data_IF_833961594156
#
_entry.id   IF_833961594156
#
_cell.length_a   1.000
_cell.length_b   1.000
_cell.length_c   1.000
_cell.angle_alpha   90.00
_cell.angle_beta   90.00
_cell.angle_gamma   90.00
#
_symmetry.space_group_name_H-M   'P 1'
#
loop_
_entity.id
_entity.type
_entity.pdbx_description
1 polymer ?
2 non-polymer ?
3 non-polymer ?
4 non-polymer ?
5 water ?
#
# COMPACT_ATOMS: atom_id res chain seq x y z
N UNK A 1 11.07 20.73 16.86
CA UNK A 1 12.40 20.58 16.29
C UNK A 1 12.42 19.49 15.22
N UNK A 2 11.75 19.76 14.10
CA UNK A 2 11.76 18.84 12.96
C UNK A 2 13.06 19.02 12.17
N UNK A 3 13.48 17.96 11.46
CA UNK A 3 14.64 18.09 10.57
C UNK A 3 14.32 19.04 9.42
N UNK A 4 15.32 19.66 8.83
CA UNK A 4 15.08 20.55 7.70
C UNK A 4 14.52 19.76 6.51
N UNK A 5 15.00 18.54 6.37
CA UNK A 5 14.56 17.66 5.29
C UNK A 5 14.05 16.32 5.84
N UNK A 6 12.83 15.94 5.47
CA UNK A 6 12.28 14.65 5.85
C UNK A 6 12.35 13.71 4.66
N UNK A 7 12.98 12.55 4.87
CA UNK A 7 13.17 11.56 3.81
C UNK A 7 12.04 10.53 3.86
N UNK A 8 11.26 10.48 2.79
CA UNK A 8 10.10 9.61 2.74
C UNK A 8 10.29 8.47 1.72
N UNK A 9 10.27 7.25 2.23
CA UNK A 9 10.41 6.07 1.38
C UNK A 9 9.06 5.60 0.87
N UNK A 10 9.06 5.11 -0.37
CA UNK A 10 7.83 4.62 -0.96
C UNK A 10 8.14 3.55 -2.01
N UNK A 11 7.24 2.59 -2.16
CA UNK A 11 7.30 1.57 -3.21
C UNK A 11 6.44 2.06 -4.37
N UNK A 12 7.10 2.44 -5.46
CA UNK A 12 6.41 3.06 -6.62
C UNK A 12 5.80 2.06 -7.61
N UNK A 13 5.28 0.95 -7.10
CA UNK A 13 4.58 -0.02 -7.95
C UNK A 13 3.13 -0.22 -7.47
N UNK A 14 2.55 0.85 -6.94
CA UNK A 14 1.18 0.80 -6.41
C UNK A 14 0.31 1.95 -6.90
N UNK A 15 0.18 2.10 -8.22
CA UNK A 15 -0.75 3.09 -8.74
C UNK A 15 -2.15 2.71 -8.25
N UNK A 16 -3.00 3.70 -7.99
CA UNK A 16 -2.80 5.14 -8.13
C UNK A 16 -2.29 5.83 -6.86
N UNK A 17 -1.70 5.08 -5.94
CA UNK A 17 -1.19 5.66 -4.70
C UNK A 17 0.26 6.14 -4.86
N UNK A 18 1.09 5.27 -5.41
CA UNK A 18 2.49 5.60 -5.61
C UNK A 18 3.01 4.87 -6.83
N UNK A 19 3.42 5.63 -7.85
CA UNK A 19 4.03 5.04 -9.02
C UNK A 19 4.89 6.09 -9.69
N UNK A 20 5.50 5.72 -10.81
CA UNK A 20 6.31 6.65 -11.57
C UNK A 20 5.65 6.93 -12.91
N UNK A 21 5.68 8.18 -13.36
CA UNK A 21 5.26 8.45 -14.73
C UNK A 21 6.34 8.07 -15.75
N UNK A 22 6.09 8.37 -17.03
CA UNK A 22 6.98 7.92 -18.09
C UNK A 22 8.37 8.57 -18.04
N UNK A 23 8.47 9.71 -17.36
CA UNK A 23 9.77 10.34 -17.20
C UNK A 23 10.39 10.12 -15.82
N UNK A 24 9.76 9.27 -15.02
CA UNK A 24 10.35 8.86 -13.75
C UNK A 24 9.93 9.68 -12.55
N UNK A 25 9.00 10.62 -12.72
CA UNK A 25 8.52 11.41 -11.59
C UNK A 25 7.53 10.61 -10.74
N UNK A 26 7.60 10.78 -9.42
CA UNK A 26 6.68 10.12 -8.48
C UNK A 26 5.30 10.75 -8.58
N UNK A 27 4.27 9.90 -8.74
CA UNK A 27 2.90 10.38 -8.84
C UNK A 27 1.93 9.50 -8.05
N UNK A 28 0.81 10.08 -7.64
CA UNK A 28 -0.23 9.31 -6.99
C UNK A 28 -0.74 9.94 -5.72
N UNK A 29 -1.79 9.36 -5.15
CA UNK A 29 -2.43 9.93 -3.97
C UNK A 29 -1.48 9.97 -2.76
N UNK A 30 -0.62 8.96 -2.60
CA UNK A 30 0.34 8.99 -1.49
C UNK A 30 1.31 10.15 -1.64
N UNK A 31 1.77 10.35 -2.87
CA UNK A 31 2.70 11.44 -3.16
C UNK A 31 2.03 12.79 -2.91
N UNK A 32 0.78 12.93 -3.35
CA UNK A 32 0.02 14.16 -3.09
C UNK A 32 -0.13 14.40 -1.58
N UNK A 33 -0.51 13.34 -0.85
CA UNK A 33 -0.66 13.48 0.60
C UNK A 33 0.67 13.85 1.26
N UNK A 34 1.74 13.15 0.90
CA UNK A 34 3.05 13.46 1.44
C UNK A 34 3.50 14.88 1.16
N UNK A 35 3.42 15.31 -0.09
CA UNK A 35 3.82 16.65 -0.46
C UNK A 35 2.99 17.71 0.26
N UNK A 36 1.69 17.47 0.37
CA UNK A 36 0.80 18.42 1.03
C UNK A 36 1.12 18.52 2.51
N UNK A 37 1.39 17.38 3.15
CA UNK A 37 1.75 17.40 4.56
C UNK A 37 3.08 18.13 4.78
N UNK A 38 4.07 17.82 3.95
CA UNK A 38 5.38 18.47 4.06
C UNK A 38 5.27 19.98 3.94
N UNK A 39 4.47 20.42 2.98
CA UNK A 39 4.20 21.84 2.78
C UNK A 39 3.67 22.47 4.07
N UNK A 40 2.70 21.82 4.69
CA UNK A 40 2.08 22.36 5.89
C UNK A 40 2.98 22.26 7.13
N UNK A 41 3.89 21.30 7.11
CA UNK A 41 4.85 21.12 8.19
C UNK A 41 6.01 22.09 8.05
N UNK A 42 6.09 22.74 6.88
CA UNK A 42 7.15 23.68 6.55
C UNK A 42 8.52 23.00 6.59
N UNK A 43 8.56 21.79 6.04
CA UNK A 43 9.82 21.07 5.88
C UNK A 43 10.02 20.72 4.41
N UNK A 44 11.27 20.52 4.02
CA UNK A 44 11.55 20.00 2.70
C UNK A 44 11.42 18.48 2.79
N UNK A 45 11.05 17.86 1.69
CA UNK A 45 10.95 16.41 1.67
C UNK A 45 11.65 15.81 0.46
N UNK A 46 12.27 14.66 0.69
CA UNK A 46 12.93 13.94 -0.37
C UNK A 46 12.22 12.60 -0.51
N UNK A 47 11.72 12.31 -1.70
CA UNK A 47 11.10 11.01 -1.95
C UNK A 47 12.18 10.00 -2.32
N UNK A 48 12.07 8.81 -1.75
CA UNK A 48 13.02 7.74 -1.96
C UNK A 48 12.30 6.48 -2.41
N UNK A 49 12.57 6.02 -3.63
CA UNK A 49 11.99 4.77 -4.11
C UNK A 49 12.69 3.58 -3.48
N UNK A 50 11.90 2.58 -3.07
CA UNK A 50 12.44 1.42 -2.36
C UNK A 50 11.55 0.22 -2.65
N UNK A 51 12.14 -0.98 -2.70
CA UNK A 51 11.32 -2.17 -2.64
C UNK A 51 10.56 -2.11 -1.33
N UNK A 52 9.32 -2.57 -1.35
CA UNK A 52 8.47 -2.49 -0.18
C UNK A 52 9.08 -3.17 1.05
N UNK A 53 9.65 -4.36 0.87
CA UNK A 53 10.18 -5.09 2.00
C UNK A 53 11.41 -4.42 2.64
N UNK A 54 11.96 -3.41 1.98
CA UNK A 54 13.10 -2.69 2.55
C UNK A 54 12.69 -1.44 3.32
N UNK A 55 11.42 -1.06 3.26
CA UNK A 55 10.98 0.22 3.83
C UNK A 55 11.08 0.26 5.36
N UNK A 56 10.50 -0.73 6.03
CA UNK A 56 10.62 -0.76 7.49
C UNK A 56 12.09 -0.93 7.96
N UNK A 57 12.83 -1.86 7.35
CA UNK A 57 14.26 -1.92 7.73
C UNK A 57 15.00 -0.59 7.50
N UNK A 58 14.72 0.09 6.41
CA UNK A 58 15.39 1.38 6.14
C UNK A 58 15.01 2.43 7.16
N UNK A 59 13.74 2.43 7.55
CA UNK A 59 13.26 3.36 8.55
C UNK A 59 13.95 3.13 9.90
N UNK A 60 14.06 1.86 10.30
CA UNK A 60 14.71 1.53 11.58
C UNK A 60 16.19 1.89 11.56
N UNK A 61 16.79 1.82 10.38
CA UNK A 61 18.21 2.13 10.21
C UNK A 61 18.48 3.61 9.97
N UNK A 62 17.42 4.43 10.00
CA UNK A 62 17.49 5.87 9.75
C UNK A 62 17.92 6.25 8.34
N UNK A 63 17.79 5.33 7.39
CA UNK A 63 18.10 5.64 5.99
C UNK A 63 16.96 6.44 5.35
N UNK A 64 15.76 6.30 5.90
CA UNK A 64 14.64 7.20 5.61
C UNK A 64 14.02 7.61 6.95
N UNK A 65 13.16 8.62 6.92
CA UNK A 65 12.53 9.12 8.15
C UNK A 65 11.04 8.83 8.23
N UNK A 66 10.45 8.43 7.11
CA UNK A 66 9.02 8.17 7.06
C UNK A 66 8.72 7.24 5.92
N UNK A 67 7.64 6.48 6.06
CA UNK A 67 7.14 5.64 4.98
C UNK A 67 5.74 6.08 4.58
N UNK A 68 5.57 6.45 3.31
CA UNK A 68 4.22 6.64 2.78
C UNK A 68 4.11 5.74 1.55
N UNK A 69 3.44 4.62 1.72
CA UNK A 69 3.50 3.57 0.73
C UNK A 69 2.32 2.61 0.95
N UNK A 70 1.11 3.19 1.08
CA UNK A 70 -0.08 2.40 1.45
C UNK A 70 0.23 1.48 2.62
N UNK A 71 0.94 2.00 3.62
CA UNK A 71 1.44 1.15 4.69
C UNK A 71 0.35 0.89 5.73
N UNK A 72 -0.20 -0.31 5.69
CA UNK A 72 -1.29 -0.67 6.60
C UNK A 72 -0.85 -0.64 8.05
N UNK A 73 -1.73 -0.07 8.89
CA UNK A 73 -1.51 0.08 10.31
C UNK A 73 -1.96 -1.21 11.02
N UNK A 74 -1.02 -2.11 11.29
CA UNK A 74 -1.34 -3.39 11.90
C UNK A 74 -0.74 -3.49 13.31
N UNK A 75 -1.34 -4.35 14.14
CA UNK A 75 -0.83 -4.59 15.50
C UNK A 75 0.63 -5.04 15.42
N UNK A 76 0.91 -5.96 14.49
CA UNK A 76 2.28 -6.47 14.36
C UNK A 76 3.28 -5.35 14.06
N UNK A 77 2.94 -4.48 13.12
CA UNK A 77 3.84 -3.38 12.79
C UNK A 77 3.98 -2.36 13.90
N UNK A 78 2.91 -2.17 14.68
CA UNK A 78 2.96 -1.28 15.85
C UNK A 78 3.99 -1.73 16.87
N UNK A 79 4.37 -3.01 16.82
CA UNK A 79 5.39 -3.51 17.74
C UNK A 79 6.77 -3.02 17.33
N UNK A 80 6.90 -2.59 16.08
CA UNK A 80 8.20 -2.23 15.52
C UNK A 80 8.35 -0.74 15.22
N UNK A 81 7.26 -0.12 14.78
CA UNK A 81 7.29 1.29 14.37
C UNK A 81 6.04 2.00 14.88
N UNK A 82 5.96 3.31 14.65
CA UNK A 82 4.77 4.09 14.95
C UNK A 82 4.10 4.51 13.65
N UNK A 83 2.87 4.98 13.77
CA UNK A 83 2.09 5.43 12.63
C UNK A 83 1.43 6.77 12.89
N UNK A 84 1.29 7.56 11.83
CA UNK A 84 0.40 8.72 11.86
C UNK A 84 -1.04 8.23 11.97
N UNK A 85 -1.95 9.16 12.19
CA UNK A 85 -3.37 8.91 12.02
C UNK A 85 -3.64 8.36 10.61
N UNK A 86 -4.77 7.69 10.44
CA UNK A 86 -5.12 7.06 9.17
C UNK A 86 -5.13 8.02 7.98
N UNK A 87 -4.47 7.60 6.90
CA UNK A 87 -4.47 8.30 5.62
C UNK A 87 -5.65 7.91 4.75
N UNK A 88 -5.92 6.60 4.67
CA UNK A 88 -7.10 6.09 3.97
C UNK A 88 -7.27 4.61 4.29
N UNK A 89 -8.44 4.07 3.98
CA UNK A 89 -8.73 2.65 4.21
C UNK A 89 -8.14 1.82 3.08
N UNK A 90 -7.84 0.55 3.37
CA UNK A 90 -7.29 -0.35 2.35
C UNK A 90 -7.63 -1.81 2.64
N UNK A 91 -8.57 -2.35 1.88
CA UNK A 91 -8.90 -3.77 1.95
C UNK A 91 -8.13 -4.53 0.90
N UNK A 92 -8.05 -5.84 1.06
CA UNK A 92 -7.37 -6.70 0.08
C UNK A 92 -8.36 -7.48 -0.75
N UNK A 93 -7.96 -7.83 -1.97
CA UNK A 93 -8.81 -8.61 -2.85
C UNK A 93 -7.97 -9.37 -3.87
N UNK A 94 -8.45 -10.55 -4.25
CA UNK A 94 -7.77 -11.39 -5.25
C UNK A 94 -8.17 -10.99 -6.65
N UNK A 95 -7.22 -11.05 -7.57
CA UNK A 95 -7.52 -10.91 -9.00
C UNK A 95 -7.11 -12.18 -9.73
N UNK A 96 -7.83 -12.51 -10.80
CA UNK A 96 -7.53 -13.65 -11.66
C UNK A 96 -8.09 -13.33 -13.04
N UNK A 97 -7.84 -14.21 -14.01
CA UNK A 97 -8.40 -14.00 -15.33
C UNK A 97 -9.91 -13.95 -15.25
N UNK A 98 -10.51 -13.10 -16.10
CA UNK A 98 -11.95 -13.07 -16.22
C UNK A 98 -12.46 -14.46 -16.59
N UNK A 99 -13.48 -14.92 -15.89
CA UNK A 99 -14.03 -16.24 -16.17
C UNK A 99 -13.37 -17.36 -15.39
N UNK A 100 -12.32 -17.03 -14.64
CA UNK A 100 -11.70 -17.98 -13.73
C UNK A 100 -12.64 -18.32 -12.58
N UNK A 101 -12.65 -19.59 -12.17
CA UNK A 101 -13.49 -20.05 -11.05
C UNK A 101 -12.88 -19.72 -9.68
N UNK A 102 -11.72 -19.07 -9.68
CA UNK A 102 -10.95 -18.86 -8.45
C UNK A 102 -11.69 -18.03 -7.39
N UNK A 103 -11.58 -18.51 -6.15
CA UNK A 103 -12.11 -17.83 -4.98
C UNK A 103 -10.99 -17.72 -3.94
N UNK A 104 -11.10 -16.77 -3.01
CA UNK A 104 -10.06 -16.66 -1.98
C UNK A 104 -10.25 -17.70 -0.87
N UNK A 105 -10.26 -18.97 -1.25
CA UNK A 105 -10.40 -20.07 -0.29
C UNK A 105 -9.33 -21.12 -0.56
N UNK A 106 -8.99 -21.89 0.47
CA UNK A 106 -8.00 -22.96 0.33
C UNK A 106 -8.45 -23.97 -0.73
N UNK A 107 -9.74 -24.33 -0.70
CA UNK A 107 -10.27 -25.32 -1.64
C UNK A 107 -10.07 -24.89 -3.09
N UNK A 108 -10.20 -23.59 -3.34
CA UNK A 108 -10.06 -23.06 -4.69
C UNK A 108 -8.60 -22.91 -5.09
N UNK A 109 -7.75 -22.59 -4.13
CA UNK A 109 -6.39 -22.17 -4.44
C UNK A 109 -5.32 -23.25 -4.27
N UNK A 110 -5.66 -24.38 -3.64
CA UNK A 110 -4.63 -25.38 -3.38
C UNK A 110 -3.95 -25.81 -4.69
N UNK A 111 -2.63 -25.77 -4.69
CA UNK A 111 -1.84 -26.13 -5.87
C UNK A 111 -1.70 -25.01 -6.90
N UNK A 112 -2.46 -23.94 -6.73
CA UNK A 112 -2.39 -22.83 -7.69
C UNK A 112 -1.30 -21.83 -7.30
N UNK A 113 -0.90 -21.02 -8.28
CA UNK A 113 0.21 -20.09 -8.09
C UNK A 113 -0.34 -18.70 -7.83
N UNK A 114 -0.07 -18.19 -6.63
CA UNK A 114 -0.66 -16.93 -6.18
C UNK A 114 0.44 -15.96 -5.80
N UNK A 115 0.46 -14.80 -6.43
CA UNK A 115 1.49 -13.82 -6.16
C UNK A 115 1.12 -12.81 -5.08
N UNK A 116 2.11 -12.47 -4.27
CA UNK A 116 1.96 -11.45 -3.23
C UNK A 116 3.23 -10.62 -3.14
N UNK A 117 3.08 -9.37 -2.70
CA UNK A 117 4.25 -8.50 -2.49
C UNK A 117 5.04 -8.91 -1.25
N UNK A 118 6.35 -9.12 -1.43
CA UNK A 118 7.17 -9.49 -0.27
C UNK A 118 7.16 -8.38 0.79
N UNK A 119 6.89 -8.77 2.04
CA UNK A 119 6.85 -7.82 3.14
C UNK A 119 5.46 -7.26 3.42
N UNK A 120 4.49 -7.62 2.59
CA UNK A 120 3.15 -7.05 2.71
C UNK A 120 2.27 -7.81 3.69
N UNK A 121 1.19 -7.18 4.09
CA UNK A 121 0.18 -7.86 4.89
C UNK A 121 -0.42 -9.02 4.10
N UNK A 122 -0.55 -8.87 2.77
CA UNK A 122 -1.03 -9.96 1.94
C UNK A 122 -0.09 -11.16 1.98
N UNK A 123 1.20 -10.92 1.99
CA UNK A 123 2.16 -12.02 2.13
C UNK A 123 1.98 -12.71 3.48
N UNK A 124 1.79 -11.93 4.54
CA UNK A 124 1.59 -12.54 5.86
C UNK A 124 0.35 -13.42 5.88
N UNK A 125 -0.75 -12.90 5.34
CA UNK A 125 -2.00 -13.63 5.28
C UNK A 125 -1.87 -14.90 4.44
N UNK A 126 -1.30 -14.74 3.25
CA UNK A 126 -1.19 -15.86 2.32
C UNK A 126 -0.22 -16.91 2.84
N UNK A 127 0.87 -16.48 3.46
CA UNK A 127 1.83 -17.44 4.00
C UNK A 127 1.17 -18.28 5.09
N UNK A 128 0.51 -17.62 6.03
CA UNK A 128 -0.06 -18.33 7.18
C UNK A 128 -1.24 -19.22 6.80
N UNK A 129 -2.12 -18.72 5.94
CA UNK A 129 -3.37 -19.41 5.65
C UNK A 129 -3.36 -20.29 4.41
N UNK A 130 -2.48 -19.97 3.46
CA UNK A 130 -2.50 -20.60 2.15
C UNK A 130 -1.22 -21.41 1.86
N UNK A 131 -0.06 -20.78 2.03
CA UNK A 131 1.20 -21.48 1.81
C UNK A 131 1.36 -22.71 2.73
N UNK A 132 1.02 -22.55 4.00
CA UNK A 132 1.15 -23.67 4.93
C UNK A 132 0.30 -24.85 4.49
N UNK A 133 -0.79 -24.57 3.78
CA UNK A 133 -1.76 -25.61 3.42
C UNK A 133 -1.70 -26.08 1.97
N UNK A 134 -0.70 -25.63 1.22
CA UNK A 134 -0.47 -26.19 -0.11
C UNK A 134 -0.77 -25.29 -1.30
N UNK A 135 -1.09 -24.03 -1.04
CA UNK A 135 -1.18 -23.05 -2.13
C UNK A 135 0.25 -22.64 -2.48
N UNK A 136 0.58 -22.55 -3.77
CA UNK A 136 1.90 -22.07 -4.15
C UNK A 136 1.95 -20.55 -4.10
N UNK A 137 2.22 -20.03 -2.91
CA UNK A 137 2.35 -18.59 -2.72
C UNK A 137 3.74 -18.14 -3.14
N UNK A 138 3.80 -17.19 -4.06
CA UNK A 138 5.06 -16.70 -4.61
C UNK A 138 5.22 -15.24 -4.19
N UNK A 139 6.33 -14.90 -3.54
CA UNK A 139 6.53 -13.53 -3.03
C UNK A 139 7.47 -12.74 -3.92
N UNK A 140 7.09 -11.49 -4.19
CA UNK A 140 7.79 -10.69 -5.20
C UNK A 140 8.37 -9.39 -4.64
N UNK A 141 9.47 -8.96 -5.23
CA UNK A 141 10.13 -7.74 -4.76
C UNK A 141 9.25 -6.50 -4.99
N UNK A 142 8.47 -6.51 -6.06
CA UNK A 142 7.57 -5.41 -6.35
C UNK A 142 6.32 -5.88 -7.09
N UNK A 143 5.31 -5.02 -7.17
CA UNK A 143 4.01 -5.43 -7.70
C UNK A 143 3.99 -5.44 -9.23
N UNK A 144 4.91 -4.71 -9.86
CA UNK A 144 5.02 -4.75 -11.30
C UNK A 144 5.34 -6.16 -11.76
N UNK A 145 6.26 -6.81 -11.06
CA UNK A 145 6.63 -8.19 -11.37
C UNK A 145 5.43 -9.12 -11.20
N UNK A 146 4.61 -8.86 -10.20
CA UNK A 146 3.40 -9.67 -10.00
C UNK A 146 2.46 -9.57 -11.19
N UNK A 147 2.14 -8.36 -11.60
CA UNK A 147 1.21 -8.18 -12.72
C UNK A 147 1.81 -8.74 -14.01
N UNK A 148 3.14 -8.62 -14.15
CA UNK A 148 3.83 -9.16 -15.32
C UNK A 148 3.74 -10.69 -15.38
N UNK A 149 3.96 -11.34 -14.23
CA UNK A 149 3.91 -12.79 -14.19
C UNK A 149 2.47 -13.28 -14.36
N UNK A 150 1.51 -12.49 -13.89
CA UNK A 150 0.10 -12.83 -14.04
C UNK A 150 -0.28 -12.80 -15.51
N UNK A 151 0.07 -11.73 -16.21
CA UNK A 151 -0.29 -11.59 -17.61
C UNK A 151 0.50 -12.56 -18.49
N UNK A 152 1.64 -13.02 -18.01
CA UNK A 152 2.44 -14.03 -18.73
C UNK A 152 1.91 -15.44 -18.49
N UNK A 153 0.92 -15.56 -17.61
CA UNK A 153 0.31 -16.83 -17.31
C UNK A 153 1.12 -17.69 -16.34
N UNK A 154 2.06 -17.07 -15.63
CA UNK A 154 2.87 -17.79 -14.65
C UNK A 154 2.19 -17.86 -13.30
N UNK A 155 1.32 -16.88 -13.04
CA UNK A 155 0.50 -16.88 -11.84
C UNK A 155 -0.96 -17.09 -12.23
N UNK A 156 -1.68 -17.76 -11.34
CA UNK A 156 -3.12 -17.95 -11.52
C UNK A 156 -3.89 -16.77 -10.91
N UNK A 157 -3.31 -16.16 -9.89
CA UNK A 157 -3.99 -15.10 -9.15
C UNK A 157 -2.98 -14.26 -8.40
N UNK A 158 -3.44 -13.13 -7.89
CA UNK A 158 -2.60 -12.25 -7.11
C UNK A 158 -3.44 -11.57 -6.04
N UNK A 159 -2.84 -11.38 -4.87
CA UNK A 159 -3.52 -10.74 -3.74
C UNK A 159 -2.81 -9.44 -3.38
N UNK A 160 -3.56 -8.34 -3.34
CA UNK A 160 -2.99 -7.03 -3.09
C UNK A 160 -4.12 -6.11 -2.62
N UNK A 161 -3.82 -4.84 -2.37
CA UNK A 161 -4.86 -3.90 -1.97
C UNK A 161 -5.87 -3.75 -3.10
N UNK A 162 -7.14 -3.77 -2.74
CA UNK A 162 -8.23 -3.74 -3.70
C UNK A 162 -8.23 -2.51 -4.60
N UNK A 163 -8.10 -1.33 -4.00
CA UNK A 163 -8.18 -0.10 -4.78
C UNK A 163 -7.01 0.03 -5.73
N UNK A 164 -5.84 -0.44 -5.30
CA UNK A 164 -4.67 -0.43 -6.19
C UNK A 164 -4.88 -1.37 -7.37
N UNK A 165 -5.36 -2.58 -7.11
CA UNK A 165 -5.62 -3.50 -8.21
C UNK A 165 -6.65 -2.95 -9.20
N UNK A 166 -7.70 -2.35 -8.67
CA UNK A 166 -8.78 -1.85 -9.51
C UNK A 166 -8.33 -0.66 -10.34
N UNK A 167 -7.87 0.39 -9.66
CA UNK A 167 -7.52 1.63 -10.38
C UNK A 167 -6.18 1.54 -11.11
N UNK A 168 -5.27 0.72 -10.60
CA UNK A 168 -3.92 0.66 -11.16
C UNK A 168 -3.67 -0.48 -12.13
N UNK A 169 -4.61 -1.43 -12.21
CA UNK A 169 -4.41 -2.57 -13.08
C UNK A 169 -5.66 -2.94 -13.88
N UNK A 170 -6.76 -3.22 -13.21
CA UNK A 170 -7.98 -3.68 -13.89
C UNK A 170 -8.53 -2.62 -14.86
N UNK A 171 -8.43 -1.37 -14.45
CA UNK A 171 -8.94 -0.25 -15.23
C UNK A 171 -7.86 0.35 -16.12
N UNK A 172 -6.71 -0.31 -16.16
CA UNK A 172 -5.60 0.13 -16.99
C UNK A 172 -5.39 -0.86 -18.15
N UNK A 173 -4.61 -0.46 -19.18
CA UNK A 173 -4.46 -1.34 -20.36
C UNK A 173 -4.02 -2.77 -20.06
N UNK A 174 -3.12 -2.96 -19.11
CA UNK A 174 -2.57 -4.29 -18.86
C UNK A 174 -3.56 -5.28 -18.24
N UNK A 175 -4.57 -4.78 -17.55
CA UNK A 175 -5.45 -5.64 -16.77
C UNK A 175 -6.82 -5.94 -17.35
N UNK A 176 -7.05 -5.61 -18.62
CA UNK A 176 -8.38 -5.77 -19.20
C UNK A 176 -8.90 -7.21 -19.27
N UNK A 177 -8.00 -8.19 -19.24
CA UNK A 177 -8.41 -9.59 -19.27
C UNK A 177 -8.72 -10.12 -17.88
N UNK A 178 -8.51 -9.29 -16.86
CA UNK A 178 -8.59 -9.74 -15.49
C UNK A 178 -9.75 -9.13 -14.74
N UNK A 179 -10.08 -9.72 -13.60
CA UNK A 179 -11.19 -9.25 -12.77
C UNK A 179 -10.96 -9.71 -11.35
N UNK A 180 -11.68 -9.11 -10.42
CA UNK A 180 -11.66 -9.57 -9.05
C UNK A 180 -12.21 -10.99 -8.96
N UNK A 181 -11.58 -11.80 -8.12
CA UNK A 181 -12.00 -13.17 -7.88
C UNK A 181 -12.50 -13.27 -6.45
N UNK A 182 -13.81 -13.33 -6.28
CA UNK A 182 -14.41 -13.28 -4.95
C UNK A 182 -14.45 -11.89 -4.38
N UNK A 183 -14.95 -11.74 -3.15
CA UNK A 183 -15.08 -10.44 -2.48
C UNK A 183 -13.75 -10.06 -1.83
N UNK A 184 -13.66 -8.84 -1.31
CA UNK A 184 -12.49 -8.47 -0.49
C UNK A 184 -12.34 -9.44 0.65
N UNK A 185 -11.11 -9.55 1.15
CA UNK A 185 -10.84 -10.40 2.29
C UNK A 185 -10.50 -9.55 3.50
N UNK A 186 -11.48 -9.39 4.40
CA UNK A 186 -11.24 -8.62 5.61
C UNK A 186 -10.86 -9.55 6.75
N UNK A 187 -9.78 -9.22 7.44
CA UNK A 187 -9.30 -10.00 8.58
C UNK A 187 -8.51 -9.06 9.48
N UNK A 188 -9.08 -8.74 10.64
CA UNK A 188 -8.57 -7.67 11.51
C UNK A 188 -7.11 -7.87 11.88
N UNK A 189 -6.75 -9.10 12.20
CA UNK A 189 -5.38 -9.40 12.58
C UNK A 189 -4.41 -8.99 11.48
N UNK A 190 -4.66 -9.49 10.28
CA UNK A 190 -3.63 -9.39 9.25
C UNK A 190 -3.59 -8.04 8.56
N UNK A 191 -4.75 -7.45 8.33
CA UNK A 191 -4.81 -6.37 7.37
C UNK A 191 -4.83 -4.98 7.99
N UNK A 192 -5.00 -4.91 9.31
CA UNK A 192 -4.88 -3.64 10.01
C UNK A 192 -6.03 -2.68 9.79
N UNK A 193 -5.85 -1.42 10.21
CA UNK A 193 -6.92 -0.44 10.17
C UNK A 193 -6.54 0.75 9.31
N UNK A 194 -6.65 0.58 8.01
CA UNK A 194 -6.25 1.63 7.09
C UNK A 194 -4.74 1.75 7.01
N UNK A 195 -4.28 2.74 6.25
CA UNK A 195 -2.85 3.00 6.07
C UNK A 195 -2.45 4.28 6.80
N UNK A 196 -1.16 4.44 7.06
CA UNK A 196 -0.65 5.61 7.75
C UNK A 196 0.79 5.87 7.39
N UNK A 197 1.31 7.01 7.83
CA UNK A 197 2.73 7.31 7.67
C UNK A 197 3.50 6.48 8.68
N UNK A 198 4.40 5.63 8.22
CA UNK A 198 5.25 4.86 9.13
C UNK A 198 6.40 5.71 9.64
N UNK A 199 6.67 5.66 10.95
CA UNK A 199 7.65 6.50 11.60
C UNK A 199 8.39 5.73 12.68
N UNK A 200 9.60 6.14 13.03
CA UNK A 200 10.27 5.53 14.18
C UNK A 200 9.47 5.86 15.44
N UNK A 201 9.39 4.89 16.36
CA UNK A 201 8.56 5.09 17.55
C UNK A 201 8.99 6.29 18.40
N UNK A 202 10.29 6.57 18.42
CA UNK A 202 10.80 7.68 19.22
C UNK A 202 10.66 9.04 18.56
N UNK A 203 10.24 9.08 17.30
CA UNK A 203 10.08 10.37 16.60
C UNK A 203 8.70 10.96 16.88
N UNK A 204 8.51 11.31 18.15
CA UNK A 204 7.23 11.80 18.63
C UNK A 204 6.86 13.14 17.98
N UNK A 205 7.84 14.02 17.85
CA UNK A 205 7.58 15.33 17.25
C UNK A 205 7.23 15.23 15.77
N UNK A 206 7.93 14.37 15.05
CA UNK A 206 7.62 14.16 13.63
C UNK A 206 6.22 13.59 13.47
N UNK A 207 5.85 12.64 14.33
CA UNK A 207 4.48 12.11 14.30
C UNK A 207 3.44 13.19 14.57
N UNK A 208 3.68 14.02 15.58
CA UNK A 208 2.76 15.10 15.90
C UNK A 208 2.61 16.05 14.72
N UNK A 209 3.71 16.31 14.02
CA UNK A 209 3.68 17.24 12.90
C UNK A 209 2.92 16.66 11.71
N UNK A 210 3.17 15.39 11.41
CA UNK A 210 2.39 14.73 10.35
C UNK A 210 0.91 14.70 10.72
N UNK A 211 0.60 14.34 11.97
CA UNK A 211 -0.80 14.27 12.41
C UNK A 211 -1.51 15.60 12.30
N UNK A 212 -0.81 16.67 12.67
CA UNK A 212 -1.37 18.01 12.61
C UNK A 212 -1.63 18.40 11.15
N UNK A 213 -0.65 18.16 10.29
CA UNK A 213 -0.80 18.51 8.87
C UNK A 213 -1.93 17.72 8.22
N UNK A 214 -2.03 16.44 8.56
CA UNK A 214 -3.09 15.59 7.99
C UNK A 214 -4.45 16.08 8.43
N UNK A 215 -4.60 16.38 9.71
CA UNK A 215 -5.85 16.94 10.19
C UNK A 215 -6.20 18.21 9.43
N UNK A 216 -5.20 19.07 9.27
CA UNK A 216 -5.42 20.36 8.62
C UNK A 216 -5.86 20.23 7.17
N UNK A 217 -5.22 19.32 6.42
CA UNK A 217 -5.60 19.17 5.02
C UNK A 217 -6.94 18.44 4.88
N UNK A 218 -7.35 17.67 5.89
CA UNK A 218 -8.69 17.08 5.88
C UNK A 218 -9.74 18.13 6.24
N UNK A 219 -9.41 18.98 7.21
CA UNK A 219 -10.36 20.01 7.68
C UNK A 219 -10.79 21.01 6.62
N UNK A 220 -9.88 21.37 5.72
CA UNK A 220 -10.15 22.43 4.77
C UNK A 220 -10.57 21.93 3.39
N UNK A 221 -10.72 20.61 3.29
CA UNK A 221 -11.27 20.01 2.08
C UNK A 221 -10.22 19.62 1.05
N UNK A 222 -8.97 19.90 1.35
CA UNK A 222 -7.87 19.52 0.46
C UNK A 222 -7.85 18.01 0.23
N UNK A 223 -8.05 17.24 1.31
CA UNK A 223 -8.08 15.79 1.18
C UNK A 223 -9.11 15.34 0.11
N UNK A 224 -10.33 15.84 0.22
CA UNK A 224 -11.40 15.44 -0.68
C UNK A 224 -11.11 15.81 -2.12
N UNK A 225 -10.58 17.01 -2.32
CA UNK A 225 -10.29 17.49 -3.66
C UNK A 225 -9.18 16.68 -4.32
N UNK A 226 -8.12 16.38 -3.57
CA UNK A 226 -7.04 15.56 -4.10
C UNK A 226 -7.53 14.15 -4.40
N UNK A 227 -8.34 13.61 -3.49
CA UNK A 227 -8.88 12.27 -3.65
C UNK A 227 -9.74 12.15 -4.92
N UNK A 228 -10.49 13.21 -5.22
CA UNK A 228 -11.41 13.22 -6.36
C UNK A 228 -10.67 13.03 -7.69
N UNK A 229 -9.38 13.36 -7.72
CA UNK A 229 -8.57 13.11 -8.91
C UNK A 229 -8.48 11.63 -9.25
N UNK A 230 -8.55 10.78 -8.24
CA UNK A 230 -8.31 9.36 -8.40
C UNK A 230 -9.54 8.47 -8.19
N UNK A 231 -10.47 8.92 -7.34
CA UNK A 231 -11.51 8.04 -6.83
C UNK A 231 -12.89 8.68 -6.89
N UNK A 232 -13.89 7.88 -7.24
CA UNK A 232 -15.28 8.33 -7.22
C UNK A 232 -16.04 7.74 -6.03
N UNK A 233 -15.32 7.51 -4.95
CA UNK A 233 -15.88 6.93 -3.75
C UNK A 233 -15.11 7.44 -2.53
N UNK A 234 -15.57 7.09 -1.34
CA UNK A 234 -14.94 7.55 -0.10
C UNK A 234 -13.74 6.67 0.23
N UNK A 235 -12.57 7.08 -0.22
CA UNK A 235 -11.38 6.26 -0.02
C UNK A 235 -10.93 6.25 1.44
N UNK A 236 -11.33 7.26 2.20
CA UNK A 236 -10.92 7.36 3.59
C UNK A 236 -11.56 6.27 4.43
N UNK A 237 -12.83 5.99 4.15
CA UNK A 237 -13.58 5.02 4.94
C UNK A 237 -14.19 5.66 6.18
N UNK A 238 -14.08 4.96 7.30
CA UNK A 238 -14.74 5.40 8.54
C UNK A 238 -13.83 6.15 9.50
X LIG B 1 -1.23 -2.15 2.27
X LIG B 1 -0.47 -3.41 2.20
X LIG B 1 0.66 -3.40 3.22
X LIG B 1 0.79 -2.40 3.96
X LIG B 1 0.01 -3.74 0.77
X LIG B 1 0.86 -2.69 0.11
X LIG B 1 1.26 -2.80 -1.20
X LIG B 1 1.37 -1.53 0.57
X LIG B 1 1.99 -1.76 -1.54
X LIG B 1 2.07 -0.96 -0.48
X LIG B 1 1.40 -4.38 3.35
X LIG C 1 0.94 19.14 -2.44
X LIG C 1 1.49 20.42 -2.25
X LIG C 1 0.40 19.03 -3.86
X LIG C 1 0.18 20.33 -4.34
X LIG C 1 -0.93 18.30 -3.83
X LIG C 1 -1.45 18.23 -5.14
X LIG D 1 7.70 -18.36 -0.35
X LIG D 1 8.26 -18.18 0.93
X LIG D 1 8.18 -17.23 -1.26
X LIG D 1 9.39 -16.67 -0.79
X LIG D 1 8.41 -17.81 -2.65
X LIG D 1 8.64 -16.77 -3.56
X LIG E 1 4.86 -6.98 8.06
X LIG E 1 5.43 -5.87 7.89
X LIG E 1 5.02 -7.53 9.17
X LIG E 1 3.96 -7.59 7.03
#
# INVERSE_FOLDING_TARGET
>A
ALPQTVRIGTDTTAAPFSSKDAKGEFIGFDIDLGNEMCKRMQVKCTWVASDFDALIPSLKAKKIDAIISSLSITDKRQQEIAFSDKLYAADSRLIAAKGSPIQPTLESLKGKHVGVLQGSTQEAYANDNWRTKGVDVVAYANQDLIYSDLTAGRLDAALQDEVAASEGFLKQPAGKEYAFAGPSVKDKKYFGDGTGVGLRKDDTELKAAFDKALTELRQDGTYDKMAKKYFDFNVYGD
>B hetero
1 HIS N CA C O CB CG ND1 CD2 CE1 NE2 OXT
>C hetero
1 GOL C1 O1 C2 O2 C3 O3
>D hetero
1 GOL C1 O1 C2 O2 C3 O3
>E hetero
1 ACT C O OXT CH3
#
